data_IF_673106424610
#
_entry.id   IF_673106424610
#
_cell.length_a   1.000
_cell.length_b   1.000
_cell.length_c   1.000
_cell.angle_alpha   90.00
_cell.angle_beta   90.00
_cell.angle_gamma   90.00
#
_symmetry.space_group_name_H-M   'P 1'
#
loop_
_entity.id
_entity.type
_entity.pdbx_description
1 polymer ?
#
# COMPACT_ATOMS: atom_id res chain seq x y z
N UNK A 1 -4.83 18.87 23.10
CA UNK A 1 -4.05 19.54 21.67
C UNK A 1 -2.89 18.67 21.22
N UNK A 2 -2.69 18.19 19.87
CA UNK A 2 -3.18 18.50 18.76
C UNK A 2 -3.82 17.61 17.49
N UNK A 3 -4.73 18.19 16.96
CA UNK A 3 -5.90 17.65 16.05
C UNK A 3 -5.35 16.03 14.88
N UNK A 4 -5.96 15.24 14.86
CA UNK A 4 -6.25 14.43 13.76
C UNK A 4 -7.46 14.26 13.36
N UNK A 5 -7.61 15.15 12.18
CA UNK A 5 -8.65 14.60 11.48
C UNK A 5 -8.49 15.03 10.14
N UNK A 6 -8.00 14.17 9.44
CA UNK A 6 -8.80 14.15 8.05
C UNK A 6 -9.70 12.77 7.25
N UNK A 7 -11.22 12.87 7.73
CA UNK A 7 -12.04 11.92 7.17
C UNK A 7 -12.40 12.99 5.74
N UNK A 8 -12.23 12.12 4.84
CA UNK A 8 -13.02 11.90 3.83
C UNK A 8 -12.71 11.59 2.75
N UNK A 9 -13.47 10.21 2.69
CA UNK A 9 -13.45 9.32 0.81
C UNK A 9 -15.00 9.23 1.02
N UNK A 10 -15.61 10.26 0.68
CA UNK A 10 -17.21 10.48 0.54
C UNK A 10 -17.54 9.69 -0.46
N UNK A 11 -17.91 8.91 -0.67
CA UNK A 11 -18.72 7.72 -1.61
C UNK A 11 -20.37 8.14 -1.22
N UNK A 12 -20.67 9.04 -2.20
CA UNK A 12 -21.92 9.48 -2.27
C UNK A 12 -22.79 8.13 -2.95
N UNK A 13 -23.58 7.63 -2.28
CA UNK A 13 -24.73 6.70 -2.30
C UNK A 13 -25.99 7.20 -2.57
N UNK A 14 -26.03 7.81 -3.77
CA UNK A 14 -27.77 7.90 -4.21
C UNK A 14 -28.61 6.59 -4.22
N UNK A 15 -29.15 6.16 -3.46
CA UNK A 15 -30.61 5.53 -3.67
C UNK A 15 -31.38 5.71 -4.05
N UNK A 16 -32.40 6.03 -5.03
CA UNK A 16 -33.84 6.00 -5.43
C UNK A 16 -33.81 5.25 -5.17
N UNK A 17 -34.93 4.44 -4.56
CA UNK A 17 -35.79 3.34 -4.18
C UNK A 17 -36.62 3.12 -5.72
N UNK A 18 -36.59 1.69 -6.44
CA UNK A 18 -37.52 0.89 -6.74
C UNK A 18 -37.01 -0.55 -7.07
N UNK A 19 -37.72 -1.15 -5.65
CA UNK A 19 -38.08 -2.66 -6.14
C UNK A 19 -37.41 -3.83 -6.75
N UNK A 20 -36.78 -4.89 -6.70
CA UNK A 20 -36.75 -5.75 -6.76
C UNK A 20 -35.97 -7.23 -7.16
N UNK A 21 -35.55 -8.09 -6.38
CA UNK A 21 -35.12 -8.93 -5.73
C UNK A 21 -33.70 -9.31 -6.75
N UNK A 22 -33.04 -9.50 -6.75
CA UNK A 22 -31.35 -9.24 -7.42
C UNK A 22 -30.16 -10.26 -7.17
N UNK A 23 -29.76 -10.90 -6.83
CA UNK A 23 -28.54 -11.50 -5.47
C UNK A 23 -27.46 -10.58 -6.49
N UNK A 24 -26.48 -10.71 -5.24
CA UNK A 24 -25.25 -9.97 -5.58
C UNK A 24 -24.11 -10.81 -6.65
N UNK A 25 -24.64 -9.69 -8.08
CA UNK A 25 -23.61 -10.02 -8.91
C UNK A 25 -22.35 -8.84 -8.53
N UNK A 26 -21.74 -9.65 -8.35
CA UNK A 26 -20.31 -8.89 -7.68
C UNK A 26 -19.53 -7.89 -9.15
N UNK A 27 -20.27 -6.78 -9.18
CA UNK A 27 -19.93 -6.18 -10.32
C UNK A 27 -18.50 -5.64 -10.06
N UNK A 28 -17.64 -5.66 -10.97
CA UNK A 28 -16.21 -5.62 -11.44
C UNK A 28 -16.45 -3.83 -11.36
N UNK A 29 -16.48 -3.09 -10.35
CA UNK A 29 -16.03 -1.80 -10.55
C UNK A 29 -14.71 -1.87 -11.13
N UNK A 30 -14.68 -1.08 -12.83
CA UNK A 30 -13.25 -0.79 -13.44
C UNK A 30 -12.97 0.21 -12.88
N UNK A 31 -12.01 0.64 -12.22
CA UNK A 31 -11.83 2.01 -11.98
C UNK A 31 -11.75 3.30 -12.85
N UNK A 32 -12.71 4.34 -12.29
CA UNK A 32 -12.51 5.28 -13.86
C UNK A 32 -11.32 5.58 -13.61
N UNK A 33 -10.30 5.68 -13.04
CA UNK A 33 -9.18 6.38 -13.70
C UNK A 33 -7.84 5.76 -14.76
N UNK A 34 -7.65 6.69 -15.58
CA UNK A 34 -6.75 5.98 -16.41
C UNK A 34 -5.47 6.12 -15.81
N UNK A 35 -5.18 4.85 -16.08
CA UNK A 35 -3.22 4.22 -15.61
C UNK A 35 -2.04 4.74 -16.63
N UNK A 36 -1.26 5.42 -15.86
CA UNK A 36 0.17 6.06 -16.82
C UNK A 36 0.99 5.33 -16.01
N UNK A 37 2.45 5.09 -16.44
CA UNK A 37 3.44 5.12 -16.04
C UNK A 37 3.64 5.62 -15.10
N UNK A 38 4.47 4.98 -14.23
CA UNK A 38 4.75 6.05 -13.05
C UNK A 38 6.48 6.12 -13.35
N UNK A 39 6.98 7.28 -13.24
CA UNK A 39 8.41 7.27 -13.50
C UNK A 39 9.62 6.93 -12.45
N UNK A 40 8.84 6.64 -10.93
CA UNK A 40 9.63 5.46 -10.05
C UNK A 40 10.23 4.24 -10.24
N UNK A 41 8.58 3.61 -10.51
CA UNK A 41 8.19 2.22 -10.29
C UNK A 41 8.63 1.59 -11.92
N UNK A 42 8.45 2.60 -13.15
CA UNK A 42 8.18 2.10 -14.22
C UNK A 42 6.98 1.27 -14.39
N UNK A 43 5.88 1.19 -13.79
CA UNK A 43 4.55 0.79 -14.05
C UNK A 43 3.34 1.28 -14.06
N UNK A 44 2.50 1.20 -15.35
CA UNK A 44 1.53 1.66 -15.87
C UNK A 44 0.24 1.11 -14.45
N UNK A 45 0.00 2.52 -13.61
CA UNK A 45 -0.42 2.15 -12.20
C UNK A 45 -1.65 3.77 -12.42
N UNK A 46 -2.85 3.41 -11.11
CA UNK A 46 -3.32 5.18 -10.72
C UNK A 46 -2.28 5.63 -10.44
N UNK A 47 -2.23 7.43 -11.12
CA UNK A 47 -1.51 8.35 -10.44
C UNK A 47 -1.48 8.52 -8.95
N UNK A 48 -0.95 9.35 -8.02
CA UNK A 48 -1.03 9.91 -6.84
C UNK A 48 -1.78 11.20 -6.93
N UNK A 49 -2.43 11.54 -6.56
CA UNK A 49 -3.32 13.17 -6.50
C UNK A 49 -2.73 13.89 -6.16
N UNK A 50 -1.83 13.94 -5.31
CA UNK A 50 -0.51 14.74 -4.98
C UNK A 50 0.60 14.68 -5.51
N UNK A 51 0.69 13.35 -6.13
CA UNK A 51 1.86 13.89 -7.30
C UNK A 51 1.79 12.94 -8.70
N UNK A 52 1.58 13.45 -9.40
CA UNK A 52 0.56 12.78 -10.79
C UNK A 52 2.25 11.94 -11.32
N UNK A 53 2.99 12.29 -11.23
CA UNK A 53 4.28 11.66 -12.17
C UNK A 53 4.60 10.55 -11.49
N UNK A 54 4.13 9.85 -10.53
CA UNK A 54 4.29 8.76 -9.60
C UNK A 54 3.10 8.28 -9.45
N UNK A 55 3.17 7.14 -9.13
CA UNK A 55 1.63 6.14 -8.93
C UNK A 55 1.51 6.29 -7.57
N UNK A 56 -0.25 5.56 -7.22
CA UNK A 56 -0.59 5.87 -5.54
C UNK A 56 0.65 4.68 -4.52
N UNK A 57 1.13 4.04 -5.43
CA UNK A 57 1.99 2.67 -4.56
C UNK A 57 2.92 3.27 -4.04
N UNK A 58 3.84 4.08 -4.97
CA UNK A 58 4.89 4.46 -4.98
C UNK A 58 5.14 5.93 -3.60
N UNK A 59 3.71 6.37 -4.03
CA UNK A 59 3.43 7.98 -3.02
C UNK A 59 2.94 7.31 -1.83
N UNK A 60 2.49 6.08 -1.65
CA UNK A 60 2.32 5.44 -0.44
C UNK A 60 3.87 4.92 0.36
N UNK A 61 5.02 4.16 -0.25
CA UNK A 61 5.33 3.35 -0.03
C UNK A 61 6.52 4.78 0.78
N UNK A 62 6.74 5.74 -0.14
CA UNK A 62 7.31 6.83 0.44
C UNK A 62 7.11 7.65 1.42
N UNK A 63 5.24 7.40 1.49
CA UNK A 63 5.32 8.10 3.20
C UNK A 63 5.33 7.39 3.91
N UNK A 64 5.01 5.98 4.19
CA UNK A 64 4.98 4.81 5.33
C UNK A 64 5.94 4.61 5.37
N UNK A 65 7.54 4.57 4.37
CA UNK A 65 8.48 4.36 5.20
C UNK A 65 9.69 4.96 6.01
N UNK A 66 9.19 5.32 7.29
CA UNK A 66 9.87 6.26 7.75
C UNK A 66 10.66 5.15 8.73
N UNK A 67 10.27 4.07 9.22
CA UNK A 67 11.43 2.95 9.73
C UNK A 67 12.51 2.52 8.56
N UNK A 68 13.77 3.53 8.95
CA UNK A 68 15.10 3.07 8.12
C UNK A 68 16.04 1.78 8.84
N UNK A 69 16.35 1.07 8.25
CA UNK A 69 17.35 0.47 8.85
C UNK A 69 18.91 1.05 9.73
N UNK A 70 18.86 2.23 8.34
CA UNK A 70 20.27 2.62 8.79
C UNK A 70 21.55 2.17 7.45
N UNK A 71 20.51 1.14 6.82
CA UNK A 71 21.42 0.16 5.66
C UNK A 71 20.62 0.26 4.63
N UNK A 72 21.21 1.30 3.77
CA UNK A 72 20.99 1.71 2.42
C UNK A 72 20.12 0.18 1.79
N UNK A 73 21.12 -0.68 1.67
CA UNK A 73 20.78 -1.97 0.87
C UNK A 73 19.61 -2.76 1.43
N UNK A 74 19.26 -2.43 2.47
CA UNK A 74 18.37 -3.62 3.31
C UNK A 74 16.73 -2.67 2.90
N UNK A 75 16.73 -1.53 2.70
CA UNK A 75 15.93 -0.42 2.74
C UNK A 75 15.25 -0.18 1.30
N UNK A 76 16.91 -0.40 -0.04
CA UNK A 76 16.52 -0.48 -1.03
C UNK A 76 15.36 -1.64 -1.50
N UNK A 77 16.14 -3.01 -0.68
CA UNK A 77 15.18 -4.09 -0.91
C UNK A 77 14.06 -4.33 -0.40
N UNK A 78 13.50 -3.96 0.64
CA UNK A 78 12.45 -3.74 0.97
C UNK A 78 10.74 -2.74 0.21
N UNK A 79 11.63 -1.44 0.19
CA UNK A 79 11.13 -0.54 -0.57
C UNK A 79 10.57 -1.26 -1.79
N UNK A 80 11.66 -1.86 -2.77
CA UNK A 80 11.27 -2.86 -4.16
C UNK A 80 10.20 -3.96 -3.57
N UNK A 81 10.32 -4.80 -2.67
CA UNK A 81 9.57 -5.50 -2.43
C UNK A 81 8.12 -4.73 -2.24
N UNK A 82 7.72 -3.83 -1.69
CA UNK A 82 6.52 -3.18 -1.27
C UNK A 82 6.01 -2.61 -2.50
N UNK A 83 6.91 -2.00 -3.17
CA UNK A 83 6.30 -1.29 -4.52
C UNK A 83 6.14 -2.26 -6.00
N UNK A 84 6.73 -3.88 -5.31
CA UNK A 84 6.05 -4.83 -6.54
C UNK A 84 4.85 -5.51 -6.02
N UNK A 85 4.58 -5.62 -4.82
CA UNK A 85 3.22 -6.02 -4.49
C UNK A 85 2.57 -5.01 -4.64
N UNK A 86 0.99 -5.63 -5.53
CA UNK A 86 0.29 -5.69 -6.02
C UNK A 86 -1.29 -6.03 -5.35
N UNK A 87 -0.58 -7.21 -4.32
CA UNK A 87 -2.08 -7.68 -4.41
C UNK A 87 -1.79 -7.42 -2.42
N UNK A 88 -3.13 -7.90 -1.74
CA UNK A 88 -3.10 -8.03 -0.35
C UNK A 88 -2.18 -9.22 0.49
N UNK A 89 -1.14 -9.73 -0.10
CA UNK A 89 -0.59 -11.26 0.53
C UNK A 89 0.99 -10.53 0.92
N UNK A 90 0.58 -9.27 2.08
CA UNK A 90 1.81 -9.20 2.90
C UNK A 90 2.74 -8.60 2.44
N UNK A 91 2.88 -7.13 2.66
CA UNK A 91 3.82 -6.49 2.74
C UNK A 91 5.06 -6.68 3.58
N UNK A 92 6.45 -6.79 2.93
CA UNK A 92 7.87 -6.78 4.05
C UNK A 92 7.67 -5.40 5.05
N UNK A 93 7.80 -5.63 5.93
CA UNK A 93 8.27 -4.32 6.85
C UNK A 93 9.54 -4.86 7.54
N UNK A 94 10.08 -3.43 8.11
CA UNK A 94 11.41 -3.80 8.71
C UNK A 94 10.81 -3.77 9.89
N UNK A 95 11.18 -4.53 10.86
CA UNK A 95 10.98 -4.61 12.44
C UNK A 95 12.33 -4.46 13.26
N UNK A 96 13.16 -3.47 13.78
CA UNK A 96 14.44 -3.40 14.46
C UNK A 96 14.51 -4.44 15.99
N UNK A 97 15.33 -5.19 16.18
CA UNK A 97 15.52 -6.26 16.89
C UNK A 97 15.24 -6.01 18.46
N UNK A 98 15.85 -4.86 18.63
CA UNK A 98 15.06 -4.55 20.21
C UNK A 98 13.91 -4.38 19.95
N UNK A 99 12.78 -4.43 19.02
CA UNK A 99 11.75 -4.84 19.35
C UNK A 99 11.33 -5.90 20.04
N UNK A 100 11.93 -7.01 19.81
CA UNK A 100 11.68 -8.29 19.94
C UNK A 100 12.06 -8.61 21.20
N UNK A 101 11.05 -9.61 22.03
CA UNK A 101 11.25 -10.25 23.10
C UNK A 101 11.07 -11.61 23.27
N UNK A 102 11.55 -12.55 24.58
CA UNK A 102 11.66 -13.70 24.63
C UNK A 102 12.70 -14.52 23.24
N UNK A 103 13.65 -14.11 22.77
CA UNK A 103 14.33 -14.59 21.57
C UNK A 103 15.04 -15.42 22.52
N UNK A 104 14.78 -17.19 21.85
CA UNK A 104 15.21 -18.40 22.39
C UNK A 104 16.13 -18.62 21.01
N UNK A 105 17.41 -18.87 21.01
CA UNK A 105 18.15 -19.64 20.11
C UNK A 105 17.48 -20.98 19.28
N UNK A 106 16.94 -21.16 17.95
CA UNK A 106 16.07 -22.57 17.38
C UNK A 106 16.91 -23.05 17.02
N UNK A 107 18.43 -22.79 15.95
CA UNK A 107 19.07 -23.63 15.20
C UNK A 107 20.51 -22.69 14.91
N UNK A 108 21.52 -23.07 14.37
CA UNK A 108 22.42 -22.15 13.41
C UNK A 108 22.29 -22.96 12.26
N UNK A 109 22.52 -21.95 11.23
CA UNK A 109 22.34 -22.25 9.87
C UNK A 109 23.94 -22.41 8.96
N UNK A 110 23.97 -22.99 7.88
CA UNK A 110 24.76 -22.48 6.80
C UNK A 110 24.14 -23.04 5.01
N UNK A 111 24.88 -22.06 4.08
CA UNK A 111 24.54 -21.74 3.31
C UNK A 111 24.83 -22.47 2.12
#
# INVERSE_FOLDING_TARGET
MEQIIDYNSKIDFILSNDTSLIQPTQTIVKSKYKKRKCDECNRRRKPAEKSPNICHVCYEVKRYNVKQSGNKVIDDFIRNTQIRLVKDGGKMEFVPYDQFKNIEFIAEGGF
#
